data_IF_313796257640
#
_entry.id   IF_313796257640
#
_cell.length_a   1.000
_cell.length_b   1.000
_cell.length_c   1.000
_cell.angle_alpha   90.00
_cell.angle_beta   90.00
_cell.angle_gamma   90.00
#
_symmetry.space_group_name_H-M   'P 1'
#
loop_
_entity.id
_entity.type
_entity.pdbx_description
1 polymer ?
#
# COMPACT_ATOMS: atom_id res chain seq x y z
N UNK A 1 -15.42 -9.06 6.67
CA UNK A 1 -15.43 -9.34 5.18
C UNK A 1 -14.48 -10.43 4.63
N UNK A 2 -15.37 -11.77 4.53
CA UNK A 2 -14.49 -12.58 3.57
C UNK A 2 -15.09 -13.23 2.26
N UNK A 3 -13.95 -13.21 1.40
CA UNK A 3 -14.08 -13.45 -0.49
C UNK A 3 -14.50 -14.97 -0.51
N UNK A 4 -13.92 -15.94 0.01
CA UNK A 4 -14.11 -17.60 -0.03
C UNK A 4 -15.70 -17.45 -0.60
N UNK A 5 -15.55 -18.23 -2.05
CA UNK A 5 -16.92 -18.49 -2.33
C UNK A 5 -17.29 -20.23 -1.74
N UNK A 6 -17.71 -21.04 -3.09
CA UNK A 6 -18.04 -22.33 -2.62
C UNK A 6 -16.35 -22.71 -2.58
N UNK A 7 -16.56 -23.98 -1.21
CA UNK A 7 -15.52 -24.54 -1.24
C UNK A 7 -15.65 -25.81 -1.60
N UNK A 8 -14.60 -27.14 -2.31
CA UNK A 8 -14.73 -28.02 -2.65
C UNK A 8 -13.53 -29.17 -1.65
N UNK A 9 -13.96 -29.85 -0.16
CA UNK A 9 -12.99 -30.44 0.04
C UNK A 9 -12.46 -31.91 -0.35
N UNK A 10 -13.21 -31.96 -1.47
CA UNK A 10 -12.74 -33.08 -2.51
C UNK A 10 -11.60 -32.76 -3.12
N UNK A 11 -10.90 -31.25 -3.44
CA UNK A 11 -10.14 -31.02 -3.74
C UNK A 11 -8.69 -30.12 -2.95
N UNK A 12 -8.38 -31.07 -2.10
CA UNK A 12 -7.28 -31.00 -1.02
C UNK A 12 -6.10 -30.36 -1.72
N UNK A 13 -5.65 -30.20 -2.45
CA UNK A 13 -4.80 -29.40 -3.53
C UNK A 13 -5.14 -27.77 -3.46
N UNK A 14 -6.57 -27.33 -3.53
CA UNK A 14 -6.90 -25.91 -3.73
C UNK A 14 -7.61 -25.62 -2.26
N UNK A 15 -8.24 -26.46 -1.62
CA UNK A 15 -9.21 -26.66 -0.32
C UNK A 15 -8.36 -27.03 0.83
N UNK A 16 -9.18 -26.35 1.87
CA UNK A 16 -8.27 -26.70 3.42
C UNK A 16 -9.04 -25.93 4.43
N UNK A 17 -10.02 -26.97 5.08
CA UNK A 17 -10.85 -26.20 6.43
C UNK A 17 -11.33 -27.31 6.89
N UNK A 18 -11.64 -26.46 8.46
CA UNK A 18 -11.86 -27.50 9.50
C UNK A 18 -12.43 -28.43 9.45
N UNK A 19 -12.60 -30.09 9.89
CA UNK A 19 -13.56 -31.28 9.64
C UNK A 19 -14.84 -30.98 9.59
N UNK A 20 -15.43 -29.62 10.68
CA UNK A 20 -16.89 -29.81 11.14
C UNK A 20 -17.46 -28.53 10.27
N UNK A 21 -16.32 -27.98 9.11
CA UNK A 21 -17.04 -26.75 8.70
C UNK A 21 -18.54 -26.57 8.79
N UNK A 22 -19.01 -27.35 7.66
CA UNK A 22 -20.48 -27.50 7.19
C UNK A 22 -21.22 -28.32 8.42
N UNK A 23 -20.58 -28.83 9.16
CA UNK A 23 -21.69 -29.37 10.68
C UNK A 23 -21.93 -27.79 11.36
N UNK A 24 -20.57 -27.11 11.88
CA UNK A 24 -20.93 -26.13 12.27
C UNK A 24 -21.72 -24.92 11.95
N UNK A 25 -21.84 -24.60 10.44
CA UNK A 25 -22.71 -23.51 9.18
C UNK A 25 -23.97 -24.55 9.59
N UNK A 26 -23.94 -25.41 9.65
CA UNK A 26 -25.81 -26.28 10.06
C UNK A 26 -26.14 -26.16 11.26
N UNK A 27 -25.42 -26.44 12.35
CA UNK A 27 -26.12 -26.32 13.66
C UNK A 27 -26.28 -25.05 14.45
N UNK A 28 -25.34 -24.15 13.56
CA UNK A 28 -25.53 -22.65 14.14
C UNK A 28 -26.72 -21.96 13.41
N UNK A 29 -27.36 -22.57 11.68
CA UNK A 29 -28.20 -22.04 11.39
C UNK A 29 -27.75 -21.10 10.20
N UNK A 30 -26.17 -21.21 10.07
CA UNK A 30 -25.90 -20.06 9.52
C UNK A 30 -25.78 -20.74 7.92
N UNK A 31 -26.13 -22.18 7.50
CA UNK A 31 -25.99 -22.38 6.14
C UNK A 31 -27.43 -23.74 6.25
N UNK A 32 -28.44 -23.87 5.84
CA UNK A 32 -29.48 -24.44 5.30
C UNK A 32 -29.03 -26.05 4.80
N UNK A 33 -27.91 -25.97 4.72
CA UNK A 33 -27.96 -27.81 3.86
C UNK A 33 -28.37 -28.02 2.80
N UNK A 34 -29.02 -27.17 2.06
CA UNK A 34 -29.92 -27.08 0.92
C UNK A 34 -28.97 -26.40 -0.48
N UNK A 35 -29.16 -25.16 0.20
CA UNK A 35 -28.34 -24.55 -0.73
C UNK A 35 -26.52 -24.46 -0.94
N UNK A 36 -26.00 -24.56 -2.57
CA UNK A 36 -24.55 -24.38 -2.55
C UNK A 36 -23.88 -23.70 -1.37
N UNK A 37 -23.14 -24.39 -0.82
CA UNK A 37 -22.49 -23.62 0.29
C UNK A 37 -21.09 -22.61 0.21
N UNK A 38 -21.68 -21.56 0.23
CA UNK A 38 -20.80 -20.36 0.00
C UNK A 38 -19.62 -19.66 1.13
N UNK A 39 -18.80 -19.88 1.45
CA UNK A 39 -18.14 -19.69 2.83
C UNK A 39 -17.88 -17.81 3.27
N UNK A 40 -18.35 -17.18 2.35
CA UNK A 40 -18.66 -15.63 2.60
C UNK A 40 -20.05 -15.31 3.27
N UNK A 41 -21.08 -16.19 2.47
CA UNK A 41 -22.56 -16.57 2.78
C UNK A 41 -22.62 -16.71 4.18
N UNK A 42 -22.12 -18.11 4.47
CA UNK A 42 -22.27 -18.67 5.83
C UNK A 42 -21.49 -17.84 6.51
N UNK A 43 -20.57 -17.55 6.99
CA UNK A 43 -19.90 -16.74 8.16
C UNK A 43 -19.69 -15.15 8.11
N UNK A 44 -19.85 -14.65 7.00
CA UNK A 44 -19.51 -13.15 7.17
C UNK A 44 -20.78 -12.66 6.64
N UNK A 45 -22.08 -13.30 6.21
CA UNK A 45 -22.90 -12.85 5.76
C UNK A 45 -23.34 -11.35 5.19
N UNK A 46 -22.54 -10.77 4.68
CA UNK A 46 -21.92 -9.55 3.88
C UNK A 46 -21.83 -9.57 2.44
N UNK A 47 -21.51 -8.68 1.37
CA UNK A 47 -21.00 -8.72 0.37
C UNK A 47 -19.54 -8.94 0.41
N UNK A 48 -19.00 -9.84 -0.15
CA UNK A 48 -17.62 -10.50 -0.58
C UNK A 48 -16.63 -9.89 -0.99
N UNK A 49 -17.06 -8.48 -1.16
CA UNK A 49 -15.60 -7.71 -1.97
C UNK A 49 -16.25 -6.11 -1.96
N UNK A 50 -15.30 -5.22 -1.50
CA UNK A 50 -15.22 -3.56 -2.22
C UNK A 50 -15.01 -3.26 -3.05
N UNK A 51 -15.16 -2.22 -2.85
CA UNK A 51 -14.28 -1.12 -4.42
C UNK A 51 -13.00 -1.57 -4.45
N UNK A 52 -12.34 -1.99 -3.55
CA UNK A 52 -11.18 -2.11 -3.85
C UNK A 52 -10.20 -3.30 -4.33
N UNK A 53 -11.04 -4.64 -3.69
CA UNK A 53 -10.73 -5.71 -4.37
C UNK A 53 -11.59 -5.45 -5.76
N UNK A 54 -12.52 -4.68 -6.17
CA UNK A 54 -13.39 -4.73 -7.50
C UNK A 54 -12.22 -3.75 -8.46
N UNK A 55 -11.52 -2.66 -7.78
CA UNK A 55 -10.90 -1.71 -8.67
C UNK A 55 -9.51 -2.70 -9.17
N UNK A 56 -8.83 -3.44 -8.55
CA UNK A 56 -7.82 -4.31 -8.47
C UNK A 56 -8.43 -5.21 -9.92
N UNK A 57 -9.07 -6.34 -9.41
CA UNK A 57 -9.43 -7.15 -10.27
C UNK A 57 -9.67 -7.10 -11.82
N UNK A 58 -10.78 -5.82 -11.31
CA UNK A 58 -11.02 -4.88 -12.98
C UNK A 58 -9.49 -4.63 -14.02
N UNK A 59 -8.81 -3.59 -13.20
CA UNK A 59 -8.12 -3.17 -13.40
C UNK A 59 -6.94 -4.21 -13.99
N UNK A 60 -6.42 -5.17 -13.54
CA UNK A 60 -5.66 -6.61 -13.91
C UNK A 60 -6.73 -7.30 -15.03
N UNK A 61 -7.72 -7.40 -15.04
CA UNK A 61 -8.63 -8.16 -16.28
C UNK A 61 -9.48 -7.58 -17.15
N UNK A 62 -9.92 -6.87 -17.59
CA UNK A 62 -10.67 -5.38 -17.83
C UNK A 62 -11.34 -6.37 -18.94
N UNK A 63 -10.76 -6.75 -19.77
CA UNK A 63 -11.72 -8.16 -20.73
C UNK A 63 -12.88 -8.85 -19.64
N UNK A 64 -12.97 -9.17 -18.62
CA UNK A 64 -13.70 -9.65 -17.67
C UNK A 64 -15.05 -9.44 -17.55
N UNK A 65 -14.97 -7.73 -17.38
CA UNK A 65 -16.27 -7.23 -17.17
C UNK A 65 -16.65 -7.20 -16.10
N UNK A 66 -15.84 -6.81 -14.90
CA UNK A 66 -16.80 -7.80 -13.77
C UNK A 66 -17.43 -6.13 -13.84
N UNK A 67 -18.22 -6.08 -12.79
CA UNK A 67 -19.96 -5.54 -12.08
C UNK A 67 -19.60 -5.64 -10.35
N UNK A 68 -19.46 -4.34 -10.71
CA UNK A 68 -19.40 -4.08 -8.94
C UNK A 68 -20.84 -3.93 -8.32
N UNK A 69 -21.48 -4.31 -8.90
CA UNK A 69 -23.43 -4.88 -8.67
C UNK A 69 -23.37 -5.91 -7.97
N UNK A 70 -22.06 -6.46 -8.91
CA UNK A 70 -22.79 -8.38 -8.60
C UNK A 70 -22.63 -9.09 -7.55
N UNK A 71 -23.13 -9.92 -7.02
CA UNK A 71 -23.70 -10.75 -5.87
C UNK A 71 -21.85 -10.73 -4.97
N UNK A 72 -20.95 -11.55 -5.72
CA UNK A 72 -20.04 -11.52 -5.75
C UNK A 72 -19.09 -11.22 -6.89
N UNK A 73 -17.53 -11.24 -6.95
CA UNK A 73 -16.87 -11.25 -7.71
C UNK A 73 -15.88 -12.54 -7.76
N UNK A 74 -15.29 -13.35 -8.78
CA UNK A 74 -14.10 -14.57 -8.93
C UNK A 74 -13.19 -14.09 -7.57
N UNK A 75 -12.74 -15.08 -7.01
CA UNK A 75 -11.65 -15.10 -6.13
C UNK A 75 -10.90 -14.59 -6.18
N UNK A 76 -9.97 -15.30 -7.48
CA UNK A 76 -9.04 -14.23 -8.08
C UNK A 76 -9.04 -13.72 -9.67
N UNK A 77 -8.71 -13.17 -10.09
CA UNK A 77 -8.54 -13.54 -11.92
C UNK A 77 -7.21 -13.73 -12.44
N UNK A 78 -7.06 -14.20 -13.74
CA UNK A 78 -5.76 -14.07 -14.33
C UNK A 78 -5.42 -12.76 -14.51
N UNK A 79 -4.34 -11.72 -14.79
CA UNK A 79 -3.53 -10.52 -15.49
C UNK A 79 -3.52 -10.73 -16.65
N UNK A 80 -4.26 -9.71 -17.24
CA UNK A 80 -3.95 -9.74 -19.34
C UNK A 80 -2.18 -10.05 -19.87
N UNK A 81 -1.95 -9.42 -18.54
CA UNK A 81 -0.45 -9.09 -18.86
C UNK A 81 0.43 -9.50 -17.18
N UNK A 82 1.76 -9.83 -17.25
CA UNK A 82 2.66 -9.93 -16.61
C UNK A 82 2.55 -8.56 -15.75
N UNK A 83 2.63 -8.97 -14.14
CA UNK A 83 2.23 -8.06 -13.54
C UNK A 83 3.47 -7.82 -12.84
N UNK A 84 4.28 -6.26 -12.81
CA UNK A 84 5.17 -6.90 -11.72
C UNK A 84 5.14 -5.95 -10.61
N UNK A 85 6.37 -5.61 -9.47
CA UNK A 85 6.35 -5.26 -8.03
C UNK A 85 5.70 -3.10 -8.77
N UNK A 86 6.07 -2.93 -9.30
CA UNK A 86 5.79 -1.09 -9.77
C UNK A 86 5.02 -1.14 -10.07
N UNK A 87 3.86 -2.13 -10.75
CA UNK A 87 2.29 -2.30 -11.15
C UNK A 87 1.60 -2.15 -9.62
N UNK A 88 1.83 -3.24 -8.63
CA UNK A 88 1.48 -3.78 -7.53
C UNK A 88 1.86 -2.38 -6.56
N UNK A 89 2.93 -1.78 -6.39
CA UNK A 89 2.78 -0.45 -5.83
C UNK A 89 1.81 0.49 -6.27
N UNK A 90 1.97 0.82 -7.63
CA UNK A 90 0.87 1.71 -8.10
C UNK A 90 -0.66 1.82 -7.07
N UNK A 91 -1.40 -0.01 -7.11
CA UNK A 91 -2.66 -0.04 -6.59
C UNK A 91 -2.74 -0.04 -5.11
N UNK A 92 -1.32 0.06 -4.86
CA UNK A 92 -1.24 0.43 -2.62
C UNK A 92 -1.13 1.41 -2.71
N UNK A 93 -0.77 2.43 -4.20
CA UNK A 93 -1.06 4.22 -3.72
C UNK A 93 -2.24 4.55 -3.88
N UNK A 94 -3.51 3.62 -4.64
CA UNK A 94 -4.18 4.75 -5.29
C UNK A 94 -5.44 4.79 -4.29
N UNK A 95 -5.85 6.34 -4.40
CA UNK A 95 -7.01 6.91 -3.99
C UNK A 95 -7.93 7.10 -4.76
N UNK A 96 -8.11 6.65 -6.11
CA UNK A 96 -8.91 6.48 -7.18
C UNK A 96 -9.03 7.94 -7.98
N UNK A 97 -8.36 8.48 -7.47
CA UNK A 97 -7.95 9.74 -8.43
C UNK A 97 -8.06 9.59 -9.87
N UNK A 98 -9.01 10.79 -10.70
CA UNK A 98 -9.53 10.66 -11.74
C UNK A 98 -10.71 9.75 -12.13
N UNK A 99 -11.03 9.24 -11.13
CA UNK A 99 -12.44 7.92 -11.24
C UNK A 99 -13.78 8.48 -10.68
N UNK A 100 -14.56 8.06 -11.22
CA UNK A 100 -16.11 8.31 -10.37
C UNK A 100 -16.07 8.34 -8.82
N UNK A 101 -14.81 7.72 -8.45
CA UNK A 101 -14.93 6.88 -6.57
C UNK A 101 -13.98 8.20 -6.28
N UNK A 102 -13.20 8.88 -6.48
CA UNK A 102 -12.65 9.91 -5.88
C UNK A 102 -13.40 11.04 -5.01
N UNK A 103 -13.15 10.57 -3.60
CA UNK A 103 -13.56 11.32 -2.88
C UNK A 103 -13.46 12.91 -2.76
N UNK A 104 -12.56 13.33 -3.24
CA UNK A 104 -12.60 15.00 -3.19
C UNK A 104 -13.42 15.60 -4.59
N UNK A 105 -13.56 14.70 -5.72
CA UNK A 105 -13.87 15.14 -7.03
C UNK A 105 -14.93 16.36 -7.36
N UNK A 106 -15.46 16.60 -6.58
CA UNK A 106 -16.78 17.71 -5.79
C UNK A 106 -16.25 19.15 -5.38
N UNK A 107 -15.37 19.11 -4.47
CA UNK A 107 -14.69 19.67 -3.62
C UNK A 107 -13.54 20.96 -4.58
N UNK A 108 -14.55 21.87 -5.11
CA UNK A 108 -14.27 22.84 -6.21
C UNK A 108 -13.65 23.82 -5.84
N UNK A 109 -13.02 25.31 -6.32
CA UNK A 109 -13.09 26.15 -5.75
C UNK A 109 -12.87 26.97 -7.33
N UNK A 110 -13.37 28.18 -7.19
CA UNK A 110 -13.62 28.90 -8.71
C UNK A 110 -11.31 29.55 -8.61
N UNK A 111 -11.06 29.75 -9.84
CA UNK A 111 -9.73 30.31 -10.16
C UNK A 111 -9.75 30.92 -11.30
N UNK A 112 -9.36 32.26 -11.19
CA UNK A 112 -8.79 33.20 -12.14
C UNK A 112 -7.45 32.77 -13.42
N UNK A 113 -8.17 32.03 -14.70
CA UNK A 113 -6.37 31.55 -15.41
C UNK A 113 -6.61 33.23 -16.74
N UNK A 114 -5.53 33.01 -16.91
CA UNK A 114 -5.48 34.37 -18.57
C UNK A 114 -4.92 33.04 -19.46
N UNK A 115 -5.76 33.45 -20.63
CA UNK A 115 -5.19 32.79 -22.17
C UNK A 115 -4.04 33.68 -22.49
N UNK A 116 -3.63 33.14 -23.40
CA UNK A 116 -2.76 33.06 -24.90
C UNK A 116 -3.16 35.32 -24.69
N UNK A 117 -4.13 35.37 -25.03
CA UNK A 117 -4.45 36.69 -25.21
C UNK A 117 -4.78 37.60 -24.01
N UNK A 118 -4.45 37.14 -22.92
CA UNK A 118 -4.37 38.06 -21.59
C UNK A 118 -5.85 38.28 -21.15
N UNK A 119 -6.81 37.21 -21.92
CA UNK A 119 -8.40 37.48 -21.41
C UNK A 119 -8.46 36.77 -19.97
N UNK A 120 -9.15 37.18 -19.26
CA UNK A 120 -8.98 36.71 -17.98
C UNK A 120 -10.52 36.04 -17.91
N UNK A 121 -10.70 34.19 -17.35
CA UNK A 121 -11.96 33.82 -17.41
C UNK A 121 -11.46 32.44 -16.26
N UNK A 122 -12.90 32.67 -15.91
CA UNK A 122 -13.01 31.57 -14.54
C UNK A 122 -13.42 30.34 -15.19
N UNK A 123 -12.17 29.55 -14.58
CA UNK A 123 -12.14 28.08 -14.15
C UNK A 123 -12.29 27.47 -12.61
N UNK A 124 -12.44 26.18 -12.83
CA UNK A 124 -12.69 25.43 -11.82
C UNK A 124 -12.03 24.31 -11.47
N UNK A 125 -11.01 24.32 -10.34
CA UNK A 125 -10.38 23.53 -9.99
C UNK A 125 -10.51 22.27 -8.43
N UNK A 126 -10.04 21.79 -8.30
CA UNK A 126 -10.24 20.40 -6.88
C UNK A 126 -9.63 21.64 -5.77
N UNK A 127 -10.16 22.04 -4.63
CA UNK A 127 -9.36 22.61 -4.00
C UNK A 127 -8.29 21.92 -3.20
N UNK A 128 -7.04 22.72 -3.45
CA UNK A 128 -5.70 22.83 -3.00
C UNK A 128 -6.13 21.99 -1.08
N UNK A 129 -6.69 22.47 -0.69
CA UNK A 129 -6.95 21.51 0.50
C UNK A 129 -7.87 20.65 1.13
N UNK A 130 -7.98 19.72 -0.54
CA UNK A 130 -9.12 18.81 -0.14
C UNK A 130 -8.34 17.72 0.13
N UNK A 131 -8.39 16.70 0.32
CA UNK A 131 -7.10 15.55 0.46
C UNK A 131 -8.31 14.19 0.59
N UNK A 132 -8.03 12.91 0.07
CA UNK A 132 -8.66 12.00 0.10
C UNK A 132 -9.12 11.01 1.21
N UNK A 133 -8.64 11.73 2.50
CA UNK A 133 -8.49 11.14 3.74
C UNK A 133 -9.36 12.03 4.39
N UNK A 134 -10.37 12.47 3.91
CA UNK A 134 -11.39 13.57 5.03
C UNK A 134 -11.63 12.45 6.07
N UNK A 135 -11.80 13.14 7.54
CA UNK A 135 -12.16 12.91 8.64
C UNK A 135 -13.84 13.02 8.60
N UNK A 136 -14.52 11.91 9.65
CA UNK A 136 -15.61 11.29 9.65
C UNK A 136 -16.36 13.24 9.53
N UNK A 137 -16.42 14.20 10.23
CA UNK A 137 -16.63 15.27 10.92
C UNK A 137 -16.42 15.87 9.86
N UNK A 138 -15.06 16.21 9.20
CA UNK A 138 -14.93 17.29 7.79
C UNK A 138 -15.89 16.57 7.05
N UNK A 139 -16.04 14.96 6.68
CA UNK A 139 -17.09 14.87 5.51
C UNK A 139 -18.50 15.37 5.87
N UNK A 140 -18.82 14.97 6.90
CA UNK A 140 -20.18 15.62 7.88
C UNK A 140 -20.38 17.23 7.40
N UNK A 141 -19.66 17.66 8.00
CA UNK A 141 -19.41 19.06 7.97
C UNK A 141 -20.12 19.80 6.20
N UNK A 142 -18.93 19.12 5.39
CA UNK A 142 -19.05 19.57 4.38
C UNK A 142 -20.61 18.86 3.76
N UNK A 143 -20.98 17.88 3.63
CA UNK A 143 -22.35 17.96 3.56
C UNK A 143 -23.76 18.29 4.16
N UNK A 144 -23.29 19.01 4.95
CA UNK A 144 -24.54 19.82 6.05
C UNK A 144 -24.47 21.40 4.87
N UNK A 145 -23.68 21.34 4.25
CA UNK A 145 -23.77 22.61 3.43
C UNK A 145 -23.87 22.10 2.31
N UNK A 146 -23.98 21.16 1.48
CA UNK A 146 -24.37 20.28 0.36
C UNK A 146 -24.88 18.82 0.32
N UNK A 147 -25.59 18.20 0.38
CA UNK A 147 -25.69 17.39 0.46
C UNK A 147 -25.73 16.12 -0.49
N UNK A 148 -24.21 15.18 0.30
CA UNK A 148 -24.09 14.14 -1.20
C UNK A 148 -22.42 14.76 -1.99
N UNK A 149 -22.28 16.16 -1.36
CA UNK A 149 -20.67 16.35 -1.75
C UNK A 149 -19.43 15.69 -1.91
N UNK A 150 -19.45 15.14 -0.89
CA UNK A 150 -18.34 14.04 -0.56
C UNK A 150 -19.21 12.98 0.08
N UNK A 151 -19.33 12.23 -1.17
CA UNK A 151 -19.46 10.14 -1.13
C UNK A 151 -18.60 9.45 -0.87
N UNK A 152 -18.24 8.89 0.13
CA UNK A 152 -17.26 7.89 0.91
C UNK A 152 -17.18 6.83 0.41
N UNK A 153 -16.42 6.75 -0.20
CA UNK A 153 -15.32 5.27 -0.93
C UNK A 153 -13.71 4.95 -0.28
N UNK A 154 -14.13 4.25 0.57
CA UNK A 154 -12.51 4.00 1.08
C UNK A 154 -11.32 3.73 0.66
N UNK A 155 -10.62 4.13 0.12
CA UNK A 155 -9.20 4.15 -0.97
C UNK A 155 -8.57 3.19 -0.23
N UNK A 156 -7.12 2.34 -1.61
CA UNK A 156 -6.38 1.62 -1.15
C UNK A 156 -5.43 1.77 0.21
N UNK A 157 -5.02 3.03 -0.81
CA UNK A 157 -3.90 3.98 0.60
C UNK A 157 -4.59 4.91 1.35
N UNK A 158 -4.47 4.27 2.69
CA UNK A 158 -5.04 5.41 3.73
C UNK A 158 -4.65 5.74 4.99
N UNK A 159 -4.77 7.17 5.23
CA UNK A 159 -3.79 7.86 6.74
C UNK A 159 -3.35 6.73 7.81
N UNK A 160 -4.47 6.24 7.96
CA UNK A 160 -4.21 5.12 9.27
C UNK A 160 -3.83 3.91 8.99
N UNK A 161 -3.08 3.84 7.75
CA UNK A 161 -2.15 2.45 7.82
C UNK A 161 -1.22 2.83 8.17
N UNK A 162 -0.45 1.97 9.35
CA UNK A 162 0.06 1.36 10.29
C UNK A 162 1.72 1.34 9.50
N UNK A 163 1.48 0.64 8.70
CA UNK A 163 2.81 -0.09 7.72
C UNK A 163 1.47 -0.94 6.63
N UNK A 164 2.46 -1.03 5.75
CA UNK A 164 2.31 -1.90 4.20
C UNK A 164 3.70 -2.73 3.24
N UNK A 165 3.54 -3.45 3.02
CA UNK A 165 4.42 -4.34 2.78
C UNK A 165 3.74 -5.12 1.38
N UNK A 166 4.80 -5.52 0.48
CA UNK A 166 4.79 -6.92 -0.44
C UNK A 166 5.95 -7.61 -0.28
N UNK A 167 5.69 -9.05 -0.40
CA UNK A 167 6.54 -10.22 -0.46
C UNK A 167 7.00 -10.71 -1.66
N UNK A 168 8.10 -10.35 -2.12
CA UNK A 168 8.31 -10.79 -3.19
C UNK A 168 9.42 -12.25 -3.16
N UNK A 169 8.81 -13.49 -3.68
CA UNK A 169 9.48 -15.10 -3.52
C UNK A 169 10.12 -15.36 -5.13
N UNK A 170 11.43 -15.57 -5.22
CA UNK A 170 11.74 -15.84 -6.24
C UNK A 170 12.82 -17.34 -5.67
N UNK A 171 12.33 -18.18 -6.23
CA UNK A 171 12.58 -19.36 -6.29
C UNK A 171 14.39 -19.78 -7.30
N UNK A 172 14.31 -19.08 -8.31
CA UNK A 172 15.34 -18.80 -9.34
C UNK A 172 16.94 -18.58 -8.46
N UNK A 173 16.46 -17.69 -7.19
CA UNK A 173 17.18 -17.32 -6.43
C UNK A 173 17.86 -17.97 -4.98
N UNK A 174 18.93 -18.04 -4.51
CA UNK A 174 19.37 -18.67 -3.04
C UNK A 174 18.43 -18.03 -1.77
N UNK A 175 17.88 -18.43 -1.49
CA UNK A 175 17.10 -18.20 -0.17
C UNK A 175 17.14 -16.64 0.95
N UNK A 176 18.23 -16.65 1.17
CA UNK A 176 19.28 -15.02 1.34
C UNK A 176 18.49 -13.81 0.79
N UNK A 177 18.36 -14.01 -0.88
CA UNK A 177 18.65 -13.00 -1.90
C UNK A 177 16.96 -12.92 -2.26
N UNK A 178 16.47 -14.19 -2.62
CA UNK A 178 15.15 -14.61 -3.65
C UNK A 178 14.10 -14.19 -2.60
N UNK A 179 14.21 -14.03 -0.92
CA UNK A 179 13.25 -13.29 -0.61
C UNK A 179 13.12 -11.79 -0.58
N UNK A 180 12.39 -10.98 -0.77
CA UNK A 180 12.89 -9.62 -0.49
C UNK A 180 11.10 -8.71 -0.09
N UNK A 181 10.95 -8.71 0.93
CA UNK A 181 10.38 -7.61 1.39
C UNK A 181 10.13 -5.91 1.27
N UNK A 182 9.07 -5.31 0.33
CA UNK A 182 8.92 -3.96 -0.05
C UNK A 182 8.18 -3.26 1.17
N UNK A 183 8.23 -3.05 2.06
CA UNK A 183 8.36 -2.44 3.46
C UNK A 183 8.19 -0.91 3.71
N UNK A 184 6.80 -0.32 4.12
CA UNK A 184 6.74 1.12 4.04
C UNK A 184 6.03 1.46 5.52
N UNK A 185 6.20 2.72 5.53
CA UNK A 185 5.36 2.57 7.15
C UNK A 185 4.09 3.94 6.58
N UNK A 186 3.52 3.94 7.38
CA UNK A 186 2.26 5.05 7.47
C UNK A 186 1.70 5.33 6.28
N UNK A 187 1.30 6.15 5.66
CA UNK A 187 0.49 5.83 3.98
C UNK A 187 1.38 5.98 2.60
N UNK A 188 0.67 4.42 1.85
CA UNK A 188 1.80 3.84 1.44
C UNK A 188 1.79 4.58 -0.26
N UNK A 189 0.72 5.80 -0.08
CA UNK A 189 0.98 6.83 -1.31
C UNK A 189 2.33 7.79 -1.08
N UNK A 190 2.05 7.91 0.31
CA UNK A 190 3.49 9.21 0.51
C UNK A 190 4.55 8.70 1.36
N UNK A 191 4.86 7.38 1.33
CA UNK A 191 5.83 6.90 1.86
C UNK A 191 6.58 6.07 0.60
N UNK A 192 7.89 6.20 0.93
CA UNK A 192 8.79 5.13 -0.10
C UNK A 192 8.70 3.04 0.71
N UNK A 193 9.02 2.49 -0.32
CA UNK A 193 9.40 0.91 -0.11
C UNK A 193 10.91 0.18 0.10
N UNK A 194 11.36 0.02 1.41
CA UNK A 194 12.08 0.28 1.99
C UNK A 194 12.73 -1.64 1.23
N UNK A 195 13.58 -1.67 0.44
CA UNK A 195 13.54 -2.99 0.37
C UNK A 195 14.62 -3.95 1.71
N UNK A 196 13.64 -4.90 1.90
CA UNK A 196 14.40 -5.75 3.65
C UNK A 196 14.31 -7.24 3.11
N UNK A 197 15.78 -7.71 2.67
CA UNK A 197 15.55 -8.83 1.96
C UNK A 197 15.78 -10.29 3.02
N UNK A 198 15.18 -11.35 2.77
CA UNK A 198 15.35 -12.74 3.71
C UNK A 198 16.25 -12.94 4.56
N UNK A 199 17.57 -12.69 4.05
CA UNK A 199 18.93 -12.82 4.57
C UNK A 199 19.30 -11.81 5.46
N UNK A 200 18.38 -11.07 5.37
CA UNK A 200 18.94 -9.69 6.26
C UNK A 200 19.10 -9.95 7.90
N UNK A 201 20.06 -9.44 8.89
CA UNK A 201 20.28 -9.95 10.38
C UNK A 201 19.59 -9.50 11.33
N UNK A 202 19.02 -8.01 10.97
CA UNK A 202 18.92 -6.90 11.96
C UNK A 202 18.12 -5.69 11.39
N UNK A 203 17.25 -4.70 11.76
CA UNK A 203 16.80 -3.66 11.43
C UNK A 203 17.20 -2.73 12.37
N UNK A 204 17.24 -0.90 11.63
CA UNK A 204 17.49 0.07 12.53
C UNK A 204 16.90 -0.20 13.76
N UNK A 205 17.32 0.03 15.47
CA UNK A 205 16.79 0.12 16.28
C UNK A 205 15.31 1.12 16.58
N UNK A 206 15.41 2.12 15.37
CA UNK A 206 13.94 3.22 15.15
C UNK A 206 12.47 2.29 14.71
N UNK A 207 13.13 1.07 13.79
CA UNK A 207 11.81 -0.02 14.03
C UNK A 207 11.25 -0.81 14.99
N UNK A 208 11.48 -1.13 15.77
CA UNK A 208 11.57 -1.96 17.59
C UNK A 208 11.23 -1.04 18.56
N UNK A 209 11.05 0.52 18.04
CA UNK A 209 10.51 1.50 19.03
C UNK A 209 8.78 1.80 18.36
N UNK A 210 8.19 1.74 19.28
CA UNK A 210 6.45 1.70 19.30
C UNK A 210 6.23 3.04 19.16
N UNK A 211 5.70 3.38 17.84
CA UNK A 211 5.15 4.93 17.40
C UNK A 211 3.46 5.03 17.64
N UNK A 212 3.22 4.11 18.69
CA UNK A 212 1.50 4.36 18.04
C UNK A 212 0.78 4.86 19.92
N UNK A 213 1.93 4.95 21.26
CA UNK A 213 1.65 4.97 22.53
C UNK A 213 1.79 7.09 22.31
N UNK A 214 3.14 7.08 22.67
CA UNK A 214 3.40 8.86 22.24
C UNK A 214 4.29 8.96 21.14
N UNK A 215 4.29 10.48 21.15
CA UNK A 215 4.83 10.85 19.49
C UNK A 215 6.99 10.60 20.29
N UNK A 216 7.65 10.05 19.51
CA UNK A 216 9.21 9.97 19.96
C UNK A 216 9.61 9.94 18.47
N UNK A 217 10.82 10.91 18.47
CA UNK A 217 11.99 10.97 17.52
C UNK A 217 12.80 10.03 17.29
N UNK A 218 12.33 9.09 18.11
CA UNK A 218 13.43 8.07 17.96
C UNK A 218 12.78 6.75 17.58
N UNK A 219 11.32 6.63 17.39
CA UNK A 219 10.37 5.82 16.46
C UNK A 219 10.68 6.37 14.65
N UNK A 220 10.84 5.10 14.33
CA UNK A 220 10.70 5.47 12.56
C UNK A 220 9.44 5.76 11.93
N UNK A 221 8.35 5.55 12.65
CA UNK A 221 7.25 5.54 11.90
C UNK A 221 6.34 7.20 12.28
N UNK A 222 7.23 8.01 13.36
CA UNK A 222 7.07 9.10 13.33
C UNK A 222 7.25 10.11 12.14
N UNK A 223 8.73 10.15 11.73
CA UNK A 223 9.18 10.86 10.96
C UNK A 223 8.24 10.51 9.52
N UNK A 224 7.78 9.57 8.81
CA UNK A 224 6.70 9.14 8.14
C UNK A 224 4.98 10.04 8.37
N UNK A 225 5.00 9.39 9.51
CA UNK A 225 3.33 10.27 10.04
C UNK A 225 3.31 11.48 10.03
N UNK A 226 4.77 12.28 10.65
CA UNK A 226 4.30 13.90 10.07
C UNK A 226 4.35 14.32 8.66
N UNK A 227 5.70 13.83 8.45
CA UNK A 227 5.79 14.64 7.13
C UNK A 227 4.31 14.08 5.94
N UNK A 228 4.00 12.97 6.22
CA UNK A 228 2.53 12.45 5.66
C UNK A 228 0.89 13.76 5.99
N UNK A 229 0.79 13.83 7.01
CA UNK A 229 0.20 14.88 7.61
C UNK A 229 0.72 16.45 7.02
N UNK A 230 1.54 16.64 7.07
CA UNK A 230 1.75 17.93 6.40
C UNK A 230 1.49 18.12 5.06
N UNK A 231 2.21 16.85 4.51
CA UNK A 231 1.37 16.90 2.66
C UNK A 231 0.17 16.72 2.69
N UNK A 232 -1.11 16.35 3.55
CA UNK A 232 -1.96 16.55 3.53
C UNK A 232 -3.22 17.69 3.85
N UNK A 233 -2.02 18.87 4.43
CA UNK A 233 -2.92 20.35 4.87
C UNK A 233 -3.52 21.05 3.69
N UNK A 234 -2.38 20.47 2.43
CA UNK A 234 -2.27 21.42 1.28
C UNK A 234 -2.60 20.06 -0.04
N UNK A 235 -3.35 19.38 0.27
CA UNK A 235 -2.85 17.98 -0.57
C UNK A 235 -2.41 18.25 -2.15
N UNK A 236 -3.04 19.47 -2.72
CA UNK A 236 -2.89 19.99 -4.42
C UNK A 236 -1.54 20.55 -4.51
N UNK A 237 -0.81 20.94 -3.50
CA UNK A 237 0.42 21.15 -3.54
C UNK A 237 1.37 20.16 -2.86
N UNK A 238 1.32 19.66 -1.88
CA UNK A 238 1.27 18.44 -0.93
C UNK A 238 1.94 17.49 -1.59
N UNK A 239 1.14 16.95 -2.63
CA UNK A 239 1.23 15.65 -3.12
C UNK A 239 2.65 15.82 -4.42
N UNK A 240 2.44 17.40 -5.24
CA UNK A 240 3.42 17.72 -6.09
C UNK A 240 5.32 17.85 -5.46
N UNK A 241 4.97 17.59 -3.79
CA UNK A 241 6.29 17.29 -3.07
C UNK A 241 6.50 16.01 -2.85
N UNK A 242 5.44 15.78 -1.75
CA UNK A 242 5.86 14.66 -1.25
C UNK A 242 5.80 13.54 -2.53
N UNK A 243 5.17 13.30 -3.46
CA UNK A 243 5.44 11.88 -4.43
C UNK A 243 6.72 11.69 -5.68
N UNK A 244 6.64 13.21 -5.80
CA UNK A 244 8.33 13.11 -6.43
C UNK A 244 9.53 12.50 -5.56
N UNK A 245 9.14 12.82 -4.35
CA UNK A 245 10.91 12.20 -3.07
C UNK A 245 10.33 10.75 -3.26
N UNK A 246 8.75 10.32 -2.92
CA UNK A 246 8.61 8.91 -3.07
C UNK A 246 9.44 7.83 -4.06
N UNK A 247 9.27 8.46 -5.38
CA UNK A 247 9.41 8.03 -6.52
C UNK A 247 10.76 7.73 -6.59
N UNK A 248 11.59 9.10 -6.23
CA UNK A 248 13.07 9.05 -6.20
C UNK A 248 13.94 7.43 -5.21
N UNK A 249 12.87 7.63 -3.86
CA UNK A 249 13.66 5.90 -3.35
C UNK A 249 13.25 5.15 -3.94
N UNK A 250 11.87 4.96 -4.46
CA UNK A 250 12.10 3.85 -5.53
C UNK A 250 12.06 3.54 -6.64
N UNK A 251 12.72 4.01 -6.98
CA UNK A 251 13.75 4.56 -8.55
C UNK A 251 15.00 4.17 -8.09
N UNK A 252 15.24 4.64 -6.93
CA UNK A 252 16.60 4.45 -6.20
C UNK A 252 16.67 2.31 -6.21
N UNK A 253 15.77 2.46 -5.54
CA UNK A 253 15.64 0.82 -5.02
C UNK A 253 15.85 0.06 -6.53
N UNK A 254 15.14 -0.01 -7.42
CA UNK A 254 15.05 -0.21 -8.58
C UNK A 254 16.26 -0.69 -9.51
N UNK A 255 16.53 0.85 -9.39
CA UNK A 255 18.04 0.97 -10.35
C UNK A 255 19.34 0.00 -9.39
N UNK A 256 19.57 -0.27 -8.17
CA UNK A 256 20.51 -0.65 -7.78
C UNK A 256 20.43 -1.98 -7.08
N UNK A 257 19.19 -2.68 -7.38
CA UNK A 257 18.60 -3.86 -7.35
C UNK A 257 19.35 -5.13 -7.88
N UNK A 258 20.01 -4.89 -9.19
CA UNK A 258 20.72 -5.88 -10.28
C UNK A 258 21.91 -5.91 -9.60
N UNK A 259 22.64 -4.55 -8.96
CA UNK A 259 23.91 -4.83 -8.68
C UNK A 259 24.07 -5.14 -7.16
N UNK A 260 23.14 -5.14 -6.17
CA UNK A 260 23.35 -5.52 -5.25
C UNK A 260 23.06 -7.13 -5.45
N UNK A 261 21.92 -7.63 -5.79
CA UNK A 261 21.60 -9.04 -5.94
C UNK A 261 23.06 -9.38 -6.62
N UNK A 262 23.93 -9.12 -7.52
CA UNK A 262 24.91 -9.70 -8.02
C UNK A 262 25.95 -9.53 -7.04
N UNK A 263 25.93 -8.76 -6.04
CA UNK A 263 27.39 -8.75 -5.20
C UNK A 263 26.68 -9.70 -3.82
N UNK A 264 25.56 -9.55 -3.56
CA UNK A 264 25.04 -10.69 -2.70
C UNK A 264 25.70 -11.99 -3.57
N UNK A 265 25.79 -12.81 -4.20
CA UNK A 265 25.57 -14.03 -4.72
C UNK A 265 27.17 -13.99 -4.68
N UNK A 266 27.95 -12.84 -5.25
CA UNK A 266 29.37 -13.28 -5.16
C UNK A 266 29.92 -13.28 -3.38
N UNK A 267 28.71 -12.52 -2.75
CA UNK A 267 29.52 -12.90 -1.48
C UNK A 267 29.27 -14.63 -0.96
N UNK A 268 27.96 -14.85 -1.62
CA UNK A 268 27.40 -16.12 -0.92
C UNK A 268 28.54 -17.35 -1.54
N UNK A 269 29.22 -16.94 -2.55
CA UNK A 269 29.61 -17.78 -3.00
C UNK A 269 31.48 -17.96 -2.12
N UNK A 270 31.35 -16.69 -1.68
CA UNK A 270 32.47 -17.07 -1.03
C UNK A 270 32.37 -17.71 0.73
N UNK A 271 30.90 -17.42 1.08
CA UNK A 271 30.79 -18.00 2.51
C UNK A 271 30.84 -19.31 1.97
N UNK A 272 29.90 -20.16 1.02
CA UNK A 272 30.13 -21.32 1.25
C UNK A 272 31.90 -22.05 0.74
N UNK A 273 32.65 -21.44 0.15
CA UNK A 273 34.30 -21.16 -0.06
C UNK A 273 34.66 -21.38 1.49
N UNK A 274 34.61 -20.02 1.91
CA UNK A 274 34.99 -20.76 3.52
C UNK A 274 34.73 -21.32 4.36
N UNK A 275 32.94 -22.17 4.54
CA UNK A 275 32.09 -22.67 5.02
C UNK A 275 33.33 -24.61 4.56
N UNK A 276 33.69 -24.46 3.55
CA UNK A 276 34.55 -25.41 3.00
C UNK A 276 35.61 -25.79 3.44
N UNK A 277 36.21 -24.32 4.17
CA UNK A 277 37.46 -24.37 4.74
C UNK A 277 37.76 -24.28 6.20
N UNK A 278 36.36 -25.01 6.66
CA UNK A 278 36.22 -24.96 8.06
C UNK A 278 36.05 -23.45 8.73
N UNK A 279 35.98 -21.74 8.21
CA UNK A 279 35.62 -20.91 8.49
C UNK A 279 34.09 -20.46 8.27
N UNK A 280 33.43 -20.48 9.42
CA UNK A 280 32.12 -19.74 9.34
C UNK A 280 32.03 -18.20 9.17
N UNK A 281 31.53 -17.93 7.96
CA UNK A 281 30.87 -16.56 7.56
C UNK A 281 29.57 -16.39 7.22
N UNK A 282 29.16 -15.19 7.09
CA UNK A 282 27.77 -14.84 7.09
C UNK A 282 27.79 -13.00 6.10
N UNK A 283 28.98 -13.45 4.94
CA UNK A 283 29.15 -11.78 4.33
C UNK A 283 27.89 -11.47 3.30
N UNK A 284 27.44 -12.53 3.11
CA UNK A 284 25.99 -12.43 2.42
C UNK A 284 24.69 -11.66 2.84
N UNK A 285 25.10 -11.88 3.96
CA UNK A 285 23.92 -11.68 5.08
C UNK A 285 24.27 -10.18 5.33
N UNK A 286 25.22 -10.09 6.07
CA UNK A 286 26.03 -8.41 6.49
C UNK A 286 25.75 -7.57 5.07
N UNK A 287 26.18 -7.92 3.87
CA UNK A 287 26.07 -7.11 3.09
C UNK A 287 24.34 -6.45 2.69
N UNK A 288 23.59 -7.81 2.64
CA UNK A 288 22.29 -7.54 2.59
C UNK A 288 21.90 -6.62 3.50
N UNK A 289 21.99 -6.88 5.05
CA UNK A 289 21.94 -6.08 6.05
C UNK A 289 21.88 -4.59 6.27
N UNK A 290 23.53 -4.04 5.88
CA UNK A 290 24.06 -3.03 5.30
C UNK A 290 22.89 -2.27 4.14
N UNK A 291 22.86 -2.94 3.14
CA UNK A 291 22.10 -2.51 2.28
C UNK A 291 20.63 -1.73 2.66
N UNK A 292 20.16 -2.76 3.29
CA UNK A 292 18.66 -2.60 3.94
C UNK A 292 18.34 -1.16 4.81
N UNK A 293 19.62 -1.71 5.66
CA UNK A 293 19.53 -0.33 6.91
C UNK A 293 19.89 0.57 6.26
N UNK A 294 20.92 0.18 5.22
CA UNK A 294 21.60 2.14 4.91
C UNK A 294 20.14 2.49 4.11
N UNK A 295 19.47 1.88 3.12
CA UNK A 295 18.25 2.37 2.87
C UNK A 295 17.39 3.23 3.52
N UNK A 296 17.11 2.36 4.89
CA UNK A 296 15.81 2.47 5.93
C UNK A 296 16.39 3.86 6.44
N UNK A 297 17.25 4.20 6.75
CA UNK A 297 18.18 5.89 7.77
C UNK A 297 18.14 6.62 6.91
N UNK A 298 18.10 6.12 5.05
CA UNK A 298 18.35 7.63 4.21
C UNK A 298 16.69 7.72 4.22
N UNK A 299 15.73 7.04 4.56
CA UNK A 299 14.32 7.03 3.80
C UNK A 299 13.42 7.80 4.99
N UNK A 300 14.28 7.33 6.63
CA UNK A 300 13.64 8.33 7.66
C UNK A 300 14.11 9.59 8.08
N UNK A 301 15.77 9.83 7.89
CA UNK A 301 16.19 11.08 7.40
C UNK A 301 15.83 12.50 6.64
N UNK A 302 15.17 11.34 5.60
CA UNK A 302 14.39 12.38 4.64
C UNK A 302 13.16 12.51 4.52
N UNK A 303 12.67 11.91 5.52
CA UNK A 303 10.92 12.45 6.14
C UNK A 303 11.09 13.03 6.94
N UNK A 304 11.99 13.20 7.87
CA UNK A 304 11.99 14.05 9.07
C UNK A 304 12.38 15.43 8.06
N UNK A 305 13.69 15.90 7.19
CA UNK A 305 13.39 17.17 6.89
C UNK A 305 12.38 17.70 5.94
N UNK A 306 12.26 16.39 4.87
CA UNK A 306 11.07 16.55 4.12
C UNK A 306 9.34 17.15 5.65
N UNK A 307 9.70 16.80 6.34
CA UNK A 307 8.27 17.58 7.82
C UNK A 307 8.67 18.51 7.97
N UNK A 308 9.94 18.86 7.86
CA UNK A 308 10.09 20.39 8.76
C UNK A 308 9.79 21.40 6.77
N UNK A 309 9.94 20.66 6.39
CA UNK A 309 9.67 21.58 4.84
C UNK A 309 8.92 22.02 4.78
N UNK A 310 7.68 20.37 4.45
CA UNK A 310 6.39 20.64 4.49
C UNK A 310 5.87 22.09 5.40
N UNK A 311 6.17 21.51 6.73
CA UNK A 311 6.28 23.07 7.82
C UNK A 311 5.98 24.18 7.62
N UNK A 312 7.20 24.47 7.43
CA UNK A 312 7.38 26.10 6.69
C UNK A 312 6.99 26.51 5.81
N UNK A 313 6.37 25.55 4.63
CA UNK A 313 5.93 25.52 3.45
C UNK A 313 4.44 25.76 3.98
N UNK A 314 3.60 25.23 4.55
CA UNK A 314 2.13 25.25 4.89
C UNK A 314 1.96 25.96 5.79
N UNK A 315 2.67 26.87 6.47
CA UNK A 315 2.59 27.66 8.15
C UNK A 315 1.48 28.51 8.00
N UNK A 316 1.12 28.65 7.11
CA UNK A 316 -0.31 29.32 6.76
C UNK A 316 -1.78 28.73 6.08
N UNK A 317 -1.50 27.29 6.12
CA UNK A 317 -2.80 26.79 5.48
C UNK A 317 -3.37 25.76 6.82
N UNK A 318 -2.66 25.71 7.24
CA UNK A 318 -3.10 24.89 9.29
C UNK A 318 -4.76 25.75 9.58
#
# INVERSE_FOLDING_TARGET
MCRIGEIDLKDPGNFMASENVFKVAKKMKYWDGKKPFKFWESYSGRKPFSIREYFVLSSLAPSLHLDFEAEELPFSVKPEKKVDIREILKFFRTTYEGTEWEMIKNLKITVERKDENDSVHVDTIISPSAHPWLARDKRKLLNSIEPGIVVRHRPIAVQYCAYSWIVQLRDWLPDEIGGRLWFGFDVPRESPRIPIYAGNLDLPKSFSICGQDHFSRESAVWAFRRANRLAMVKWGEGKKIIEPVVQEFEDKAFNEIDFIEKRALEFLKKDEENVKNGIETQLCREFLTRYSNNFARAAIDRWWELGDELWVKFRWAF
#
